data_IF_129407970269
#
_entry.id   IF_129407970269
#
_cell.length_a   1.000
_cell.length_b   1.000
_cell.length_c   1.000
_cell.angle_alpha   90.00
_cell.angle_beta   90.00
_cell.angle_gamma   90.00
#
_symmetry.space_group_name_H-M   'P 1'
#
loop_
_entity.id
_entity.type
_entity.pdbx_description
1 polymer ?
#
# COMPACT_ATOMS: atom_id res chain seq x y z
N UNK A 1 26.64 9.15 -1.32
CA UNK A 1 25.93 7.93 -0.64
C UNK A 1 24.64 8.02 -0.61
N UNK A 2 23.77 6.93 -0.91
CA UNK A 2 22.54 6.93 -0.83
C UNK A 2 22.59 5.86 0.36
N UNK A 3 21.11 6.81 1.66
CA UNK A 3 21.16 5.97 2.40
C UNK A 3 20.01 5.21 2.41
N UNK A 4 19.80 4.19 3.05
CA UNK A 4 18.23 3.32 3.10
C UNK A 4 17.14 3.83 2.90
N UNK A 5 17.14 4.42 4.00
CA UNK A 5 15.80 6.04 3.48
C UNK A 5 15.94 6.17 2.35
N UNK A 6 16.42 6.97 1.60
CA UNK A 6 16.69 7.56 0.76
C UNK A 6 16.36 6.60 -0.65
N UNK A 7 17.04 5.29 -0.75
CA UNK A 7 16.84 4.51 -2.07
C UNK A 7 15.57 3.86 -1.03
N UNK A 8 15.01 3.26 -0.10
CA UNK A 8 13.64 3.27 -0.46
C UNK A 8 12.24 4.22 -0.27
N UNK A 9 12.19 5.60 -0.03
CA UNK A 9 11.65 6.71 -0.86
C UNK A 9 11.96 6.41 -2.37
N UNK A 10 13.57 6.87 -2.96
CA UNK A 10 13.13 6.61 -4.48
C UNK A 10 12.55 5.19 -5.63
N UNK A 11 12.78 4.22 -4.53
CA UNK A 11 11.84 3.05 -5.13
C UNK A 11 10.43 3.66 -5.13
N UNK A 12 9.81 4.42 -3.93
CA UNK A 12 8.66 4.04 -3.50
C UNK A 12 8.01 4.97 -4.70
N UNK A 13 8.79 6.36 -5.15
CA UNK A 13 8.23 7.01 -5.73
C UNK A 13 8.36 6.80 -7.59
N UNK A 14 9.30 5.59 -7.36
CA UNK A 14 9.59 5.08 -8.65
C UNK A 14 7.84 4.16 -9.36
N UNK A 15 7.42 3.48 -7.98
CA UNK A 15 6.18 3.07 -8.20
C UNK A 15 5.10 3.48 -8.39
N UNK A 16 5.03 4.97 -7.19
CA UNK A 16 3.93 5.98 -7.73
C UNK A 16 3.77 5.85 -8.64
N UNK A 17 4.94 6.56 -9.75
CA UNK A 17 4.38 7.39 -10.81
C UNK A 17 4.32 6.12 -12.18
N UNK A 18 4.65 4.89 -11.64
CA UNK A 18 4.08 3.51 -12.71
C UNK A 18 2.66 3.36 -12.12
N UNK A 19 2.33 3.96 -10.96
CA UNK A 19 0.49 3.81 -10.70
C UNK A 19 -0.27 4.90 -11.67
N UNK A 20 0.60 6.11 -11.05
CA UNK A 20 0.11 7.56 -11.56
C UNK A 20 -0.24 7.57 -13.05
N UNK A 21 0.69 6.93 -14.10
CA UNK A 21 0.29 6.91 -15.11
C UNK A 21 -0.71 5.34 -15.82
N UNK A 22 -0.85 4.92 -15.16
CA UNK A 22 -1.75 3.74 -15.29
C UNK A 22 -2.87 4.50 -14.84
N UNK A 23 -3.42 5.33 -13.97
CA UNK A 23 -4.68 6.38 -13.22
C UNK A 23 -5.12 6.99 -14.22
N UNK A 24 -3.81 7.62 -14.55
CA UNK A 24 -4.17 8.66 -16.01
C UNK A 24 -4.84 8.42 -16.99
N UNK A 25 -3.72 7.19 -17.94
CA UNK A 25 -4.91 6.18 -19.21
C UNK A 25 -5.80 5.99 -18.88
N UNK A 26 -6.52 5.46 -17.72
CA UNK A 26 -7.51 5.39 -17.07
C UNK A 26 -8.79 5.96 -16.94
N UNK A 27 -8.27 7.37 -16.88
CA UNK A 27 -9.32 8.77 -17.06
C UNK A 27 -9.15 8.34 -15.26
N UNK A 28 -8.70 7.69 -13.95
CA UNK A 28 -8.66 8.07 -12.58
C UNK A 28 -7.85 9.10 -12.35
N UNK A 29 -8.78 9.47 -11.16
CA UNK A 29 -7.98 10.24 -10.25
C UNK A 29 -7.05 9.80 -9.44
N UNK A 30 -5.78 10.09 -8.97
CA UNK A 30 -4.49 9.53 -8.16
C UNK A 30 -4.26 10.52 -7.37
N UNK A 31 -4.12 10.57 -6.19
CA UNK A 31 -2.97 10.85 -5.44
C UNK A 31 -2.44 9.67 -4.30
N UNK A 32 -1.04 10.02 -4.54
CA UNK A 32 -0.09 9.26 -4.01
C UNK A 32 0.78 9.78 -2.75
N UNK A 33 0.88 8.51 -1.99
CA UNK A 33 1.56 9.19 -0.83
C UNK A 33 2.30 8.13 0.21
N UNK A 34 3.60 8.49 0.34
CA UNK A 34 4.72 7.47 1.06
C UNK A 34 4.53 8.50 2.49
N UNK A 35 4.88 7.08 3.04
CA UNK A 35 4.54 7.42 4.84
C UNK A 35 5.95 6.68 5.36
N UNK A 36 6.37 6.80 6.15
CA UNK A 36 7.26 6.33 7.37
C UNK A 36 6.24 5.91 8.85
N UNK A 37 5.15 5.40 8.82
CA UNK A 37 4.51 5.12 9.91
C UNK A 37 5.28 3.82 11.26
N UNK A 38 5.54 3.71 11.93
CA UNK A 38 5.99 2.57 13.02
C UNK A 38 5.55 1.07 12.74
N UNK A 39 4.54 1.09 12.20
CA UNK A 39 4.04 -0.25 11.43
C UNK A 39 3.66 0.16 10.14
N UNK A 40 3.76 -0.79 9.21
CA UNK A 40 3.28 -0.68 8.25
C UNK A 40 1.74 -0.64 7.54
N UNK A 41 1.22 -1.52 8.75
CA UNK A 41 -0.73 -1.37 8.28
C UNK A 41 -1.14 -0.53 9.06
N UNK A 42 -0.65 0.21 9.98
CA UNK A 42 -0.81 1.37 10.56
C UNK A 42 -0.88 2.68 9.85
N UNK A 43 0.06 2.83 8.92
CA UNK A 43 0.34 3.51 8.03
C UNK A 43 -1.06 3.48 6.75
N UNK A 44 -0.95 2.23 6.36
CA UNK A 44 -2.00 2.31 5.90
C UNK A 44 -3.69 2.43 6.08
N UNK A 45 -3.87 2.30 7.03
CA UNK A 45 -5.33 2.35 8.00
C UNK A 45 -5.58 3.75 8.05
N UNK A 46 -4.15 4.90 8.03
CA UNK A 46 -4.42 5.98 8.49
C UNK A 46 -4.02 6.96 7.56
N UNK A 47 -3.89 6.42 6.28
CA UNK A 47 -3.82 6.81 4.41
C UNK A 47 -5.06 6.73 4.36
N UNK A 48 -5.71 5.82 4.53
CA UNK A 48 -7.09 5.41 3.92
C UNK A 48 -7.73 6.21 5.19
N UNK A 49 -7.94 6.84 6.19
CA UNK A 49 -8.85 7.31 7.09
C UNK A 49 -8.23 9.11 6.58
N UNK A 50 -7.53 9.60 6.31
CA UNK A 50 -7.09 11.03 5.74
C UNK A 50 -7.70 11.25 4.73
N UNK A 51 -7.72 10.12 3.74
CA UNK A 51 -8.09 10.31 2.49
C UNK A 51 -9.13 10.20 2.28
N UNK A 52 -10.37 9.76 3.48
CA UNK A 52 -11.71 8.96 3.12
C UNK A 52 -12.17 8.60 2.15
N UNK A 53 -11.31 7.31 2.06
CA UNK A 53 -11.46 5.96 1.15
C UNK A 53 -12.64 5.24 1.57
N UNK A 54 -13.07 5.04 0.48
CA UNK A 54 -14.38 4.11 0.67
C UNK A 54 -14.09 2.66 0.54
N UNK A 55 -12.72 2.11 0.35
CA UNK A 55 -12.25 0.49 0.37
C UNK A 55 -10.93 0.32 0.62
N UNK A 56 -10.17 -0.56 0.75
CA UNK A 56 -8.44 -0.84 0.95
C UNK A 56 -8.86 -1.65 0.22
N UNK A 57 -7.34 -1.70 -1.06
CA UNK A 57 -7.39 -2.76 -1.94
C UNK A 57 -5.46 -3.30 -1.86
N UNK A 58 -5.44 -4.57 -1.07
CA UNK A 58 -4.41 -5.18 -0.36
C UNK A 58 -3.89 -6.32 -1.25
N UNK A 59 -2.60 -6.41 -1.70
CA UNK A 59 -2.16 -8.35 -1.92
C UNK A 59 -2.23 -9.12 -1.35
N UNK A 60 -2.90 -10.23 -1.47
CA UNK A 60 -2.48 -11.08 -0.01
C UNK A 60 -1.16 -11.31 0.70
N UNK A 61 -0.39 -10.81 -0.21
CA UNK A 61 1.16 -11.08 0.32
C UNK A 61 2.12 -9.82 -0.38
N UNK A 62 3.11 -9.90 0.86
CA UNK A 62 4.26 -9.06 0.43
C UNK A 62 5.15 -9.67 -0.66
N UNK A 63 6.18 -8.76 -0.70
CA UNK A 63 7.05 -9.51 -2.05
C UNK A 63 8.12 -10.58 -1.38
N UNK A 64 8.07 -10.89 -0.22
CA UNK A 64 8.73 -11.90 0.44
C UNK A 64 7.53 -13.11 0.01
N UNK A 65 8.03 -13.41 -1.21
CA UNK A 65 7.13 -14.92 -1.42
C UNK A 65 7.18 -16.22 -0.95
N UNK A 66 6.36 -16.37 -0.20
CA UNK A 66 6.09 -17.48 0.81
C UNK A 66 4.87 -18.11 -0.44
N UNK A 67 5.30 -19.12 -0.82
CA UNK A 67 4.53 -20.28 -2.01
C UNK A 67 3.27 -20.87 -1.06
N UNK A 68 2.82 -20.08 0.00
CA UNK A 68 1.91 -20.87 0.55
C UNK A 68 0.51 -19.69 0.47
N UNK A 69 -0.91 -20.90 0.40
CA UNK A 69 -1.90 -19.79 0.61
C UNK A 69 -2.23 -18.84 2.06
N UNK A 70 -1.05 -18.49 2.73
CA UNK A 70 -0.85 -18.03 3.78
C UNK A 70 -0.96 -16.21 3.37
N UNK A 71 -2.11 -15.78 4.04
CA UNK A 71 -2.05 -14.26 4.10
C UNK A 71 -0.96 -13.47 4.34
N UNK A 72 -0.11 -12.62 4.22
CA UNK A 72 1.22 -11.73 4.95
C UNK A 72 0.35 -11.38 5.59
N UNK A 73 1.54 -10.75 6.60
CA UNK A 73 1.00 -10.57 8.12
C UNK A 73 0.90 -8.79 8.19
N UNK A 74 0.89 -8.17 7.10
CA UNK A 74 0.34 -6.72 6.93
C UNK A 74 -0.93 -7.21 6.80
N UNK A 75 -1.31 -7.56 5.80
CA UNK A 75 -2.81 -7.95 5.18
C UNK A 75 -3.41 -8.42 5.96
N UNK A 76 -2.90 -9.29 6.91
CA UNK A 76 -3.99 -9.85 8.05
C UNK A 76 -4.19 -8.35 9.03
N UNK A 77 -3.16 -7.66 9.33
CA UNK A 77 -3.69 -6.67 10.67
C UNK A 77 -4.13 -5.52 9.83
N UNK A 78 -3.94 -5.57 8.47
CA UNK A 78 -5.18 -4.47 8.07
C UNK A 78 -6.44 -5.04 7.71
N UNK A 79 -7.06 -6.13 7.50
CA UNK A 79 -8.00 -6.89 8.20
C UNK A 79 -8.67 -6.84 8.83
N UNK A 80 -7.72 -6.91 10.23
CA UNK A 80 -8.35 -6.97 11.63
C UNK A 80 -8.65 -5.40 12.04
N UNK A 81 -7.98 -4.42 11.98
CA UNK A 81 -7.87 -3.35 12.18
C UNK A 81 -9.13 -1.97 11.26
N UNK A 82 -9.27 -2.57 10.05
CA UNK A 82 -9.66 -1.88 9.14
C UNK A 82 -11.11 -1.47 9.53
N UNK A 83 -11.53 0.26 9.54
CA UNK A 83 -12.46 0.51 9.49
C UNK A 83 -13.55 0.32 8.38
N UNK A 84 -12.85 0.57 7.10
CA UNK A 84 -13.32 -0.10 5.99
C UNK A 84 -13.52 -1.13 4.88
N UNK A 85 -13.96 -1.52 4.04
CA UNK A 85 -14.49 -3.12 3.66
C UNK A 85 -12.47 -3.36 3.11
N UNK A 86 -12.10 -4.27 2.97
CA UNK A 86 -11.10 -4.66 2.46
C UNK A 86 -11.06 -5.51 1.75
N UNK A 87 -10.58 -5.35 0.12
CA UNK A 87 -10.65 -6.69 -0.57
C UNK A 87 -9.59 -7.21 -1.18
N UNK A 88 -9.13 -7.97 -0.89
CA UNK A 88 -7.35 -8.50 -0.81
C UNK A 88 -7.86 -9.67 -2.43
N UNK A 89 -6.56 -8.92 -3.39
CA UNK A 89 -6.09 -10.08 -3.94
C UNK A 89 -4.76 -10.20 -4.18
N UNK A 90 -4.77 -11.46 -5.49
CA UNK A 90 -3.02 -11.90 -5.34
C UNK A 90 -2.25 -11.19 -6.29
#
# INVERSE_FOLDING_TARGET
LMTLDRLARVTGEKYLDEIAQAARAAGVDYAGLISKPATTHEGIIEAARKKRCDAIFIASRGRSEIKKLLLGSVTQKVLSYSRVPVIVYR
#
